data_IF_292882541002
#
_entry.id   IF_292882541002
#
_cell.length_a   1.000
_cell.length_b   1.000
_cell.length_c   1.000
_cell.angle_alpha   90.00
_cell.angle_beta   90.00
_cell.angle_gamma   90.00
#
_symmetry.space_group_name_H-M   'P 1'
#
loop_
_entity.id
_entity.type
_entity.pdbx_description
1 polymer ?
#
# COMPACT_ATOMS: atom_id res chain seq x y z
N UNK A 1 44.12 -8.73 -14.18
CA UNK A 1 42.79 -7.69 -14.71
C UNK A 1 41.62 -7.82 -14.24
N UNK A 2 41.17 -6.53 -13.38
CA UNK A 2 39.91 -6.56 -12.65
C UNK A 2 38.79 -6.40 -13.66
N UNK A 3 37.32 -7.15 -13.00
CA UNK A 3 36.04 -6.51 -12.94
C UNK A 3 35.39 -6.40 -13.94
N UNK A 4 34.10 -6.55 -14.63
CA UNK A 4 32.91 -6.09 -14.35
C UNK A 4 31.85 -6.95 -15.15
N UNK A 5 30.98 -7.52 -15.08
CA UNK A 5 29.41 -7.94 -15.22
C UNK A 5 29.07 -7.35 -14.55
N UNK A 6 27.94 -6.32 -15.86
CA UNK A 6 27.03 -5.63 -15.37
C UNK A 6 25.46 -6.46 -14.80
N UNK A 7 25.36 -6.12 -13.26
CA UNK A 7 24.04 -7.01 -12.86
C UNK A 7 22.85 -5.98 -13.47
N UNK A 8 22.00 -7.18 -13.91
CA UNK A 8 21.05 -5.72 -14.62
C UNK A 8 20.21 -5.05 -13.05
N UNK A 9 19.92 -3.92 -13.43
CA UNK A 9 19.26 -2.73 -12.43
C UNK A 9 17.71 -3.18 -11.56
N UNK A 10 17.37 -2.94 -10.69
CA UNK A 10 16.46 -3.42 -9.90
C UNK A 10 14.97 -2.29 -10.63
N UNK A 11 15.34 -2.03 -11.69
CA UNK A 11 14.17 -1.38 -12.47
C UNK A 11 13.16 -1.77 -12.73
N UNK A 12 12.26 -2.76 -12.23
CA UNK A 12 11.06 -3.46 -12.80
C UNK A 12 9.79 -3.84 -11.80
N UNK A 13 9.63 -2.34 -11.03
CA UNK A 13 8.68 -2.27 -10.34
C UNK A 13 7.44 -1.49 -11.11
N UNK A 14 6.09 -2.38 -10.68
CA UNK A 14 4.88 -1.80 -11.09
C UNK A 14 4.30 -0.52 -12.53
N UNK A 15 3.86 -1.76 -13.74
CA UNK A 15 3.37 -1.22 -14.82
C UNK A 15 1.88 -2.17 -13.91
N UNK A 16 1.40 -0.98 -13.16
CA UNK A 16 -0.48 -1.37 -13.16
C UNK A 16 -0.89 0.23 -13.57
N UNK A 17 -0.71 0.53 -14.37
CA UNK A 17 -1.69 1.76 -14.65
C UNK A 17 -1.34 2.42 -16.03
N UNK A 18 -2.60 1.88 -16.85
CA UNK A 18 -3.11 2.23 -18.47
C UNK A 18 -4.29 1.31 -18.53
N UNK A 19 -4.97 1.37 -17.63
CA UNK A 19 -6.42 1.05 -18.51
C UNK A 19 -8.16 1.62 -18.38
N UNK A 20 -7.87 3.15 -17.41
CA UNK A 20 -9.13 3.84 -17.26
C UNK A 20 -8.94 5.43 -17.53
N UNK A 21 -8.39 5.92 -18.69
CA UNK A 21 -8.37 7.05 -19.12
C UNK A 21 -9.12 7.42 -20.04
N UNK A 22 -10.77 7.74 -19.82
CA UNK A 22 -11.33 7.96 -20.55
C UNK A 22 -12.65 8.86 -19.72
N UNK A 23 -13.38 9.61 -19.34
CA UNK A 23 -14.12 10.28 -19.06
C UNK A 23 -13.60 11.72 -17.74
N UNK A 24 -13.16 12.61 -18.19
CA UNK A 24 -13.49 13.40 -16.43
C UNK A 24 -14.85 14.29 -16.66
N UNK A 25 -15.51 14.14 -15.65
CA UNK A 25 -16.81 15.11 -15.57
C UNK A 25 -16.26 15.50 -14.40
N UNK A 26 -15.97 16.95 -14.28
CA UNK A 26 -15.77 17.71 -12.91
C UNK A 26 -17.23 17.90 -12.49
N UNK A 27 -17.32 16.97 -11.16
CA UNK A 27 -18.32 17.16 -10.21
C UNK A 27 -18.28 17.77 -9.09
N UNK A 28 -18.56 19.27 -8.86
CA UNK A 28 -17.68 20.03 -7.97
C UNK A 28 -18.50 19.66 -6.48
N UNK A 29 -17.97 18.99 -5.90
CA UNK A 29 -17.87 19.04 -3.73
C UNK A 29 -17.67 20.33 -3.76
N UNK A 30 -18.20 20.88 -3.26
CA UNK A 30 -17.87 22.31 -2.51
C UNK A 30 -17.24 22.34 -0.83
N UNK A 31 -16.31 21.30 -1.01
CA UNK A 31 -15.46 20.77 0.31
C UNK A 31 -15.46 22.90 0.66
N UNK A 32 -16.19 23.21 1.51
CA UNK A 32 -15.74 24.64 1.88
C UNK A 32 -14.57 25.09 2.60
N UNK A 33 -13.23 24.35 1.98
CA UNK A 33 -11.93 25.00 2.26
C UNK A 33 -12.15 26.04 3.53
N UNK A 34 -12.48 26.10 4.75
CA UNK A 34 -12.17 26.93 5.77
C UNK A 34 -10.71 27.36 5.67
N UNK A 35 -9.64 28.64 5.30
CA UNK A 35 -8.98 28.77 5.83
C UNK A 35 -8.36 28.71 7.07
N UNK A 36 -9.21 28.39 7.95
CA UNK A 36 -8.55 27.94 9.56
C UNK A 36 -7.48 26.60 9.18
N UNK A 37 -6.12 27.51 9.75
CA UNK A 37 -5.41 26.19 9.84
C UNK A 37 -5.87 25.44 11.24
N UNK A 38 -6.39 24.56 11.39
CA UNK A 38 -6.36 23.58 12.57
C UNK A 38 -5.25 24.35 13.39
N UNK A 39 -5.76 24.07 14.52
CA UNK A 39 -4.54 24.67 15.75
C UNK A 39 -3.72 23.02 16.02
N UNK A 40 -2.36 23.51 15.71
CA UNK A 40 -1.67 21.80 15.77
C UNK A 40 -2.10 20.84 17.14
N UNK A 41 -2.43 19.75 16.65
CA UNK A 41 -2.66 18.74 17.36
C UNK A 41 -1.48 18.23 17.57
N UNK A 42 -1.76 18.29 19.54
CA UNK A 42 -0.02 17.90 20.16
C UNK A 42 -0.45 16.71 20.60
N UNK A 43 0.35 15.86 20.04
CA UNK A 43 0.45 14.32 20.32
C UNK A 43 1.44 14.50 21.37
N UNK A 44 0.61 13.74 22.31
CA UNK A 44 1.05 13.38 23.76
C UNK A 44 2.40 13.00 24.06
N UNK A 45 3.06 12.81 24.78
CA UNK A 45 4.41 12.09 24.87
C UNK A 45 4.15 10.85 24.89
N UNK A 46 3.29 10.30 25.54
CA UNK A 46 2.95 8.91 25.22
C UNK A 46 2.23 8.54 24.23
N UNK A 47 1.74 9.10 23.34
CA UNK A 47 1.16 8.63 21.77
C UNK A 47 2.17 8.71 20.51
N UNK A 48 3.06 9.87 21.17
CA UNK A 48 3.62 9.69 20.51
C UNK A 48 5.46 8.95 20.42
N UNK A 49 5.43 8.27 21.74
CA UNK A 49 6.20 6.75 22.16
C UNK A 49 5.41 5.15 21.16
N UNK A 50 4.10 5.31 21.51
CA UNK A 50 2.89 4.66 20.63
C UNK A 50 3.50 4.59 19.56
N UNK A 51 3.37 5.51 18.81
CA UNK A 51 3.57 6.02 17.54
C UNK A 51 4.92 5.25 16.46
N UNK A 52 5.97 5.60 17.45
CA UNK A 52 7.37 5.22 17.36
C UNK A 52 7.52 3.48 17.47
N UNK A 53 7.09 2.89 18.37
CA UNK A 53 6.57 1.19 18.70
C UNK A 53 5.90 1.12 17.03
N UNK A 54 5.01 1.79 17.05
CA UNK A 54 3.93 1.03 16.10
C UNK A 54 4.98 1.18 14.51
N UNK A 55 5.27 2.15 14.55
CA UNK A 55 6.39 2.36 12.82
C UNK A 55 7.77 1.32 13.24
N UNK A 56 8.22 0.93 14.04
CA UNK A 56 9.13 0.03 14.33
C UNK A 56 8.73 -1.18 14.34
N UNK A 57 7.86 -1.68 14.87
CA UNK A 57 6.90 -3.21 14.52
C UNK A 57 6.64 -2.86 13.62
N UNK A 58 5.89 -2.47 12.72
CA UNK A 58 5.80 -2.46 10.70
C UNK A 58 7.02 -2.50 10.49
N UNK A 59 8.09 -1.84 10.59
CA UNK A 59 9.51 -2.07 10.09
C UNK A 59 10.14 -3.15 10.20
N UNK A 60 10.10 -3.68 11.25
CA UNK A 60 10.69 -5.00 11.53
C UNK A 60 10.37 -6.05 11.14
N UNK A 61 9.34 -6.85 10.84
CA UNK A 61 8.60 -8.08 10.41
C UNK A 61 8.74 -8.38 8.22
N UNK A 62 8.98 -8.62 7.63
CA UNK A 62 9.19 -8.66 6.31
C UNK A 62 7.98 -8.34 5.93
N UNK A 63 7.49 -7.33 5.46
CA UNK A 63 6.74 -6.63 5.19
C UNK A 63 5.87 -6.80 4.14
N UNK A 64 6.96 -7.37 3.18
CA UNK A 64 6.72 -7.61 1.77
C UNK A 64 7.43 -9.25 1.05
N UNK A 65 6.82 -9.93 0.46
CA UNK A 65 7.96 -10.75 0.11
C UNK A 65 7.87 -10.75 -1.63
N UNK A 66 8.92 -11.30 -2.26
CA UNK A 66 8.61 -10.82 -3.87
C UNK A 66 7.78 -11.58 -4.38
N UNK A 67 7.17 -11.09 -5.12
CA UNK A 67 5.84 -11.99 -6.21
C UNK A 67 6.71 -13.07 -7.16
N UNK A 68 5.95 -14.29 -6.96
CA UNK A 68 6.38 -15.71 -7.59
C UNK A 68 5.16 -16.25 -8.25
N UNK A 69 5.21 -16.21 -9.75
CA UNK A 69 4.02 -16.33 -10.93
C UNK A 69 3.78 -17.81 -10.27
N UNK A 70 4.63 -18.81 -9.51
CA UNK A 70 4.58 -19.80 -10.26
C UNK A 70 3.51 -20.50 -8.70
N UNK A 71 3.24 -19.25 -7.48
CA UNK A 71 2.66 -19.40 -6.41
C UNK A 71 0.93 -19.04 -6.65
N UNK A 72 0.17 -20.39 -5.49
CA UNK A 72 -1.42 -19.98 -5.01
C UNK A 72 -1.13 -18.31 -4.92
N UNK A 73 -2.05 -17.89 -5.16
CA UNK A 73 -2.25 -16.71 -4.75
C UNK A 73 -3.74 -16.36 -4.38
N UNK A 74 -3.51 -14.88 -3.36
CA UNK A 74 -5.17 -15.28 -2.34
C UNK A 74 -4.66 -13.25 -2.88
N UNK A 75 -6.52 -12.72 -2.87
CA UNK A 75 -6.77 -11.54 -2.26
C UNK A 75 -7.65 -11.49 -1.50
N UNK A 76 -7.69 -10.52 -0.67
CA UNK A 76 -7.95 -10.18 0.50
C UNK A 76 -8.56 -8.43 -0.02
N UNK A 77 -9.51 -8.24 0.29
CA UNK A 77 -10.03 -6.81 -0.07
C UNK A 77 -11.15 -6.35 0.80
N UNK A 78 -11.31 -5.31 1.15
CA UNK A 78 -12.31 -4.29 2.12
C UNK A 78 -12.21 -3.22 1.31
N UNK A 79 -13.81 -2.61 1.62
CA UNK A 79 -14.14 -1.28 1.32
C UNK A 79 -15.42 -1.32 2.05
N UNK A 80 -15.29 0.36 1.87
CA UNK A 80 -16.06 1.61 2.64
C UNK A 80 -16.66 2.04 1.27
N UNK A 81 -17.61 2.78 1.57
CA UNK A 81 -17.84 4.08 0.78
C UNK A 81 -17.35 5.23 0.37
N UNK A 82 -15.82 5.37 0.79
CA UNK A 82 -15.36 5.95 0.42
C UNK A 82 -14.33 5.41 -0.31
N UNK A 83 -13.28 4.46 0.08
CA UNK A 83 -12.28 4.16 -0.39
C UNK A 83 -12.82 2.06 -0.61
N UNK A 84 -11.94 1.72 -1.60
CA UNK A 84 -11.70 0.10 -1.56
C UNK A 84 -9.96 -0.04 -1.18
N UNK A 85 -9.80 -0.86 -0.29
CA UNK A 85 -8.33 -1.78 0.46
C UNK A 85 -8.34 -2.88 -0.32
N UNK A 86 -6.76 -3.04 -0.76
CA UNK A 86 -6.98 -4.65 -0.88
C UNK A 86 -5.65 -5.47 -0.45
N UNK A 87 -5.31 -6.53 -0.19
CA UNK A 87 -3.95 -7.01 -0.04
C UNK A 87 -3.73 -8.52 -0.64
N UNK A 88 -2.56 -8.78 -1.99
CA UNK A 88 -2.30 -9.85 -2.64
C UNK A 88 -1.56 -10.13 -1.73
N UNK A 89 -1.67 -11.63 -1.38
CA UNK A 89 -1.24 -12.61 -0.52
C UNK A 89 -0.27 -13.86 -1.46
N UNK A 90 0.58 -14.46 -0.97
CA UNK A 90 1.26 -15.73 -1.65
C UNK A 90 1.32 -16.49 -0.75
N UNK A 91 1.52 -17.84 -0.70
CA UNK A 91 1.83 -18.78 0.20
C UNK A 91 3.43 -19.09 -0.01
N UNK A 92 4.07 -19.23 1.35
CA UNK A 92 5.44 -19.48 1.38
C UNK A 92 5.90 -20.48 2.37
N UNK A 93 6.59 -21.18 2.18
CA UNK A 93 7.04 -22.02 3.77
C UNK A 93 8.21 -21.56 4.12
N UNK A 94 7.55 -21.33 5.79
CA UNK A 94 8.89 -20.29 6.73
C UNK A 94 8.14 -21.42 7.73
N UNK A 95 9.76 -22.21 8.21
CA UNK A 95 9.82 -23.18 9.37
C UNK A 95 9.40 -24.46 9.41
N UNK A 96 9.09 -24.89 8.12
CA UNK A 96 8.14 -25.83 7.29
C UNK A 96 6.84 -26.04 7.78
N UNK A 97 6.28 -24.86 7.69
CA UNK A 97 4.95 -25.02 7.46
C UNK A 97 4.61 -23.44 6.40
N UNK A 98 3.17 -23.75 5.61
CA UNK A 98 2.97 -22.71 4.41
C UNK A 98 2.32 -21.70 5.40
N UNK A 99 2.73 -20.74 5.11
CA UNK A 99 1.96 -18.98 5.57
C UNK A 99 1.84 -18.52 4.63
N UNK A 100 0.34 -17.61 4.38
CA UNK A 100 0.33 -16.93 3.74
C UNK A 100 0.87 -15.16 4.38
N UNK A 101 1.64 -14.90 2.88
CA UNK A 101 2.40 -13.44 3.50
C UNK A 101 1.84 -12.29 2.10
N UNK A 102 1.75 -11.33 2.52
CA UNK A 102 1.74 -10.15 1.59
C UNK A 102 3.06 -9.89 0.47
N UNK A 103 2.37 -9.79 -0.66
CA UNK A 103 3.39 -9.69 -1.59
C UNK A 103 2.74 -8.17 -2.19
N UNK A 104 1.70 -7.47 -1.97
CA UNK A 104 0.87 -6.06 -2.33
C UNK A 104 0.14 -5.55 -1.35
N UNK A 105 0.04 -4.09 -1.45
CA UNK A 105 -1.08 -3.97 -1.09
C UNK A 105 -1.69 -2.63 -2.08
N UNK A 106 -3.12 -2.57 -2.32
CA UNK A 106 -3.39 -1.94 -3.44
C UNK A 106 -4.87 -0.91 -2.37
N UNK A 107 -4.47 0.10 -2.28
CA UNK A 107 -5.49 1.29 -1.82
C UNK A 107 -5.99 2.27 -2.90
N UNK A 108 -7.26 2.12 -3.37
CA UNK A 108 -7.66 3.60 -4.37
C UNK A 108 -9.05 4.23 -3.45
N UNK A 109 -9.08 5.34 -3.17
CA UNK A 109 -10.40 6.48 -2.64
C UNK A 109 -11.30 6.16 -3.82
N UNK A 110 -12.19 6.08 -3.75
CA UNK A 110 -13.75 6.32 -4.24
C UNK A 110 -13.94 7.81 -4.33
N UNK A 111 -14.13 8.13 -5.88
CA UNK A 111 -14.90 9.60 -6.40
C UNK A 111 -16.33 9.41 -5.72
N UNK A 112 -17.11 10.55 -5.15
CA UNK A 112 -18.90 10.54 -5.45
C UNK A 112 -19.26 9.76 -6.16
N UNK A 113 -19.14 9.62 -7.58
CA UNK A 113 -19.46 8.70 -7.96
C UNK A 113 -19.95 7.20 -8.42
N UNK A 114 -18.62 7.09 -7.39
CA UNK A 114 -18.56 5.01 -7.21
C UNK A 114 -19.00 5.07 -5.46
N UNK A 115 -19.51 5.72 -4.84
CA UNK A 115 -20.08 5.74 -3.60
C UNK A 115 -21.71 5.31 -3.90
#
# INVERSE_FOLDING_TARGET
>A
MATSARRPSITGLFRFRKLLSKNKKEIGVKVRQTNIVPPPFPLSKTALEAFKALKEAFTSAPLLRYFDENKPMRVETDASAFAIGGILMQQFEIDGHLHWLPVAYYSKKLLDTET
#
